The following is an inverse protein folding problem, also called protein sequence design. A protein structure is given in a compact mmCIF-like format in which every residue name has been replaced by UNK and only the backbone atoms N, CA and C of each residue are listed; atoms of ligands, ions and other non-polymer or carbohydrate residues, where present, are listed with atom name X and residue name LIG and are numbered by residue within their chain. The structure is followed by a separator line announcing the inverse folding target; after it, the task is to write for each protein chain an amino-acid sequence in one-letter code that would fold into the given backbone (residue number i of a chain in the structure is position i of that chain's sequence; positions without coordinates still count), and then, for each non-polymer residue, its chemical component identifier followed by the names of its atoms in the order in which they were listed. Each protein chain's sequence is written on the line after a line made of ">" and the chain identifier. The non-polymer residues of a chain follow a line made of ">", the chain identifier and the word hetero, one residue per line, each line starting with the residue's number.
data_IF_977709835533
#
_entry.id   IF_977709835533
#
_cell.length_a   1.000
_cell.length_b   1.000
_cell.length_c   1.000
_cell.angle_alpha   90.00
_cell.angle_beta   90.00
_cell.angle_gamma   90.00
#
_symmetry.space_group_name_H-M   'P 1'
#
loop_
_entity.id
_entity.type
_entity.pdbx_description
1 polymer ?
#
# COMPACT_ATOMS: atom_id res chain seq x y z
N UNK A 1 -0.15 -8.83 -18.65
CA UNK A 1 1.43 -9.02 -17.68
C UNK A 1 1.14 -9.26 -16.12
N UNK A 2 1.07 -7.93 -15.38
CA UNK A 2 0.79 -7.98 -13.99
C UNK A 2 -0.67 -8.88 -13.71
N UNK A 3 -1.96 -8.72 -14.65
CA UNK A 3 -2.78 -9.15 -14.25
C UNK A 3 -2.71 -10.96 -14.52
N UNK A 4 -2.05 -11.10 -15.42
CA UNK A 4 -1.99 -12.63 -16.13
C UNK A 4 -1.06 -13.36 -14.63
N UNK A 5 0.36 -12.92 -14.49
CA UNK A 5 0.52 -13.29 -13.02
C UNK A 5 -0.16 -13.67 -11.87
N UNK A 6 -0.69 -12.39 -11.80
CA UNK A 6 -1.22 -12.46 -10.00
C UNK A 6 -2.60 -13.41 -10.51
N UNK A 7 -3.41 -13.59 -11.84
CA UNK A 7 -4.23 -14.47 -11.71
C UNK A 7 -3.75 -15.85 -11.04
N UNK A 8 -2.94 -15.88 -12.71
CA UNK A 8 -1.88 -17.83 -12.45
C UNK A 8 -1.13 -18.05 -11.01
N UNK A 9 -0.66 -16.65 -10.15
CA UNK A 9 -0.22 -17.32 -8.59
C UNK A 9 -1.42 -17.45 -7.86
N UNK A 10 -2.98 -16.26 -8.05
CA UNK A 10 -3.53 -17.21 -6.99
C UNK A 10 -4.17 -18.33 -7.36
N UNK A 11 -3.99 -18.61 -8.39
CA UNK A 11 -4.77 -19.78 -8.94
C UNK A 11 -4.06 -21.24 -8.02
N UNK A 12 -2.49 -21.25 -8.17
CA UNK A 12 -1.42 -21.64 -7.51
C UNK A 12 -1.76 -21.92 -6.06
N UNK A 13 -2.11 -20.51 -5.20
CA UNK A 13 -2.23 -20.62 -3.84
C UNK A 13 -3.35 -21.12 -3.66
N UNK A 14 -4.39 -20.54 -4.51
CA UNK A 14 -6.09 -21.64 -3.45
C UNK A 14 -5.95 -23.18 -3.92
N UNK A 15 -5.44 -23.26 -4.75
CA UNK A 15 -4.98 -24.93 -4.96
C UNK A 15 -4.19 -25.60 -3.74
N UNK A 16 -3.25 -24.83 -3.63
CA UNK A 16 -2.04 -25.37 -2.52
C UNK A 16 -2.47 -25.25 -1.32
N UNK A 17 -3.56 -24.46 -0.69
CA UNK A 17 -4.05 -24.31 0.28
C UNK A 17 -5.72 -24.14 0.83
N UNK A 18 -6.12 -24.85 -0.44
CA UNK A 18 -7.17 -25.28 -0.24
C UNK A 18 -8.67 -23.92 -0.24
N UNK A 19 -8.15 -22.35 -0.87
CA UNK A 19 -8.47 -21.39 0.07
C UNK A 19 -9.87 -21.12 -1.16
N UNK A 20 -10.95 -20.45 -0.63
CA UNK A 20 -12.33 -20.57 -1.31
C UNK A 20 -11.80 -19.01 -2.25
N UNK A 21 -12.84 -19.14 -3.66
CA UNK A 21 -11.90 -18.60 -4.95
C UNK A 21 -12.36 -16.96 -4.76
N UNK A 22 -13.16 -16.16 -3.45
CA UNK A 22 -13.67 -15.06 -2.97
C UNK A 22 -12.92 -14.82 -1.84
N UNK A 23 -11.47 -15.65 -1.62
CA UNK A 23 -11.11 -15.23 -0.17
C UNK A 23 -10.19 -13.76 -0.62
N UNK A 24 -10.71 -13.16 0.55
CA UNK A 24 -9.57 -11.57 0.33
C UNK A 24 -8.30 -11.59 0.16
N UNK A 25 -7.51 -10.65 -1.09
CA UNK A 25 -6.28 -10.86 -1.40
C UNK A 25 -5.75 -9.49 -0.59
N UNK A 26 -4.72 -9.41 0.27
CA UNK A 26 -3.64 -8.09 0.47
C UNK A 26 -2.39 -8.35 0.15
N UNK A 27 -2.36 -7.39 -0.98
CA UNK A 27 -0.86 -7.24 -0.88
C UNK A 27 -0.45 -5.99 -0.42
N UNK A 28 0.92 -6.29 0.05
CA UNK A 28 1.37 -5.24 0.77
C UNK A 28 3.56 -5.26 0.37
N UNK A 29 4.36 -4.42 0.99
CA UNK A 29 5.70 -3.91 0.87
C UNK A 29 6.15 -2.89 1.49
N UNK A 30 7.04 -3.06 1.22
CA UNK A 30 8.30 -1.58 1.70
C UNK A 30 8.40 -0.97 0.88
N UNK A 31 8.99 0.25 1.10
CA UNK A 31 9.90 1.53 0.34
C UNK A 31 9.00 1.24 -1.42
N UNK A 32 9.65 0.87 -2.16
CA UNK A 32 9.85 0.67 -3.76
C UNK A 32 8.54 -0.45 -3.75
N UNK A 33 8.40 -1.32 -2.79
CA UNK A 33 7.66 -2.76 -2.71
C UNK A 33 6.24 -2.30 -2.41
N UNK A 34 5.93 -1.07 -1.38
CA UNK A 34 5.03 -0.76 -0.95
C UNK A 34 4.00 0.53 -2.11
N UNK A 35 5.46 1.03 -2.76
CA UNK A 35 4.64 1.95 -4.42
C UNK A 35 4.44 1.03 -5.10
N UNK A 36 4.53 0.06 -5.62
CA UNK A 36 4.57 -1.31 -6.33
C UNK A 36 2.53 -1.72 -6.03
N UNK A 37 2.85 -1.61 -4.31
CA UNK A 37 1.57 -2.03 -4.02
C UNK A 37 0.48 -1.49 -4.32
N UNK A 38 0.90 0.01 -4.39
CA UNK A 38 -0.55 0.82 -4.53
C UNK A 38 -0.60 0.96 -5.60
N UNK A 39 0.22 1.04 -6.40
CA UNK A 39 0.41 0.98 -7.92
C UNK A 39 -0.74 0.20 -8.61
N UNK A 40 -0.73 -1.25 -8.22
CA UNK A 40 -1.30 -2.39 -7.98
C UNK A 40 -2.78 -2.23 -7.85
N UNK A 41 -2.96 -1.49 -6.72
CA UNK A 41 -4.28 -1.24 -6.54
C UNK A 41 -5.20 -0.55 -7.70
N UNK A 42 -4.72 0.49 -8.13
CA UNK A 42 -5.07 1.09 -9.65
C UNK A 42 -5.24 0.43 -11.00
N UNK A 43 -4.12 -0.40 -10.93
CA UNK A 43 -3.88 -1.86 -12.26
C UNK A 43 -5.01 -2.77 -12.13
N UNK A 44 -5.58 -3.52 -10.99
CA UNK A 44 -5.65 -4.78 -10.63
C UNK A 44 -7.05 -5.00 -9.76
N UNK A 45 -8.16 -5.37 -9.72
CA UNK A 45 -9.19 -5.77 -9.42
C UNK A 45 -8.65 -7.01 -8.36
N UNK A 46 -7.98 -7.27 -8.18
CA UNK A 46 -7.62 -9.13 -7.50
C UNK A 46 -7.17 -8.75 -5.91
N UNK A 47 -7.07 -7.47 -5.91
CA UNK A 47 -6.60 -7.11 -4.48
C UNK A 47 -7.58 -6.10 -3.53
N UNK A 48 -8.19 -6.72 -2.57
CA UNK A 48 -9.20 -6.56 -1.36
C UNK A 48 -8.07 -5.39 -0.61
N UNK A 49 -7.04 -5.74 -0.30
CA UNK A 49 -6.58 -4.55 0.33
C UNK A 49 -5.14 -4.08 0.17
N UNK A 50 -4.44 -3.29 0.29
CA UNK A 50 -3.23 -2.65 0.44
C UNK A 50 -2.47 -2.33 1.42
N UNK A 51 -1.55 -3.09 1.79
CA UNK A 51 -0.18 -2.51 3.02
C UNK A 51 0.71 -2.24 2.63
N UNK A 52 0.32 -0.67 2.43
CA UNK A 52 1.74 0.20 2.05
C UNK A 52 2.47 0.85 3.15
N UNK A 53 3.33 0.08 3.70
CA UNK A 53 4.75 0.25 4.57
C UNK A 53 5.73 1.01 4.33
N UNK A 54 5.74 2.65 4.17
CA UNK A 54 6.65 3.63 3.97
C UNK A 54 7.05 3.81 2.50
N UNK A 55 5.52 3.76 1.37
CA UNK A 55 5.98 4.03 0.25
C UNK A 55 6.47 5.15 -0.21
N UNK A 56 7.28 4.67 -1.28
CA UNK A 56 8.04 5.71 -2.12
C UNK A 56 7.69 6.60 -2.90
N UNK A 57 6.28 7.25 -2.30
CA UNK A 57 5.17 7.91 -3.33
C UNK A 57 5.73 9.50 -3.32
N UNK A 58 6.95 10.13 -3.19
CA UNK A 58 8.03 11.05 -3.55
C UNK A 58 8.30 10.03 -4.91
N UNK A 59 8.15 9.26 -5.90
CA UNK A 59 8.56 8.90 -7.07
C UNK A 59 8.30 9.61 -8.38
N UNK A 60 8.91 10.23 -9.00
CA UNK A 60 8.03 11.21 -10.24
C UNK A 60 6.91 10.89 -11.04
N UNK A 61 5.94 11.35 -11.01
CA UNK A 61 4.79 11.40 -11.79
C UNK A 61 3.84 10.57 -11.04
N UNK A 62 4.01 10.06 -9.79
CA UNK A 62 3.16 8.98 -9.20
C UNK A 62 2.22 10.24 -8.43
N UNK A 63 1.90 11.03 -7.95
CA UNK A 63 1.22 11.63 -7.68
C UNK A 63 0.25 11.97 -8.65
N UNK A 64 0.24 12.79 -10.11
CA UNK A 64 -0.09 13.12 -10.84
C UNK A 64 -1.06 11.57 -11.75
N UNK A 65 -0.39 10.13 -11.28
CA UNK A 65 -0.96 9.48 -11.96
C UNK A 65 -1.81 8.79 -10.88
N UNK A 66 -1.91 9.36 -9.48
CA UNK A 66 -3.27 8.59 -8.57
C UNK A 66 -4.03 9.73 -8.92
N UNK A 67 -3.86 10.57 -8.82
CA UNK A 67 -4.95 11.87 -9.12
C UNK A 67 -5.82 11.33 -10.30
N UNK A 68 -5.33 10.84 -11.66
CA UNK A 68 -5.89 10.71 -13.13
C UNK A 68 -6.62 9.65 -12.78
N UNK A 69 -6.12 8.43 -11.66
CA UNK A 69 -6.86 7.06 -11.72
C UNK A 69 -7.86 6.79 -10.32
N UNK A 70 -8.69 5.96 -10.48
CA UNK A 70 -9.15 5.43 -9.39
C UNK A 70 -8.67 4.32 -8.66
N UNK A 71 -8.37 4.26 -7.26
CA UNK A 71 -7.70 2.42 -7.22
C UNK A 71 -9.34 1.27 -6.62
N UNK A 72 -8.80 0.18 -7.06
CA UNK A 72 -9.78 -0.69 -7.15
C UNK A 72 -10.12 -1.70 -5.60
N UNK A 73 -9.23 -1.11 -4.98
CA UNK A 73 -8.66 -1.90 -4.02
C UNK A 73 -9.97 -1.30 -2.86
N UNK A 74 -10.72 -1.59 -1.50
CA UNK A 74 -11.54 -0.97 -0.70
C UNK A 74 -10.63 -0.31 0.48
N UNK A 75 -9.69 -1.15 0.59
CA UNK A 75 -8.61 -0.91 2.04
C UNK A 75 -7.47 -0.86 1.75
N UNK A 76 -6.76 0.52 2.25
CA UNK A 76 -5.88 1.13 1.93
C UNK A 76 -5.23 1.25 2.75
N UNK A 77 -4.05 0.55 3.92
CA UNK A 77 -3.11 1.05 4.49
C UNK A 77 -2.00 1.94 4.33
N UNK A 78 -1.72 3.08 4.74
CA UNK A 78 -0.46 3.88 4.58
C UNK A 78 0.43 3.88 6.12
N UNK A 79 1.80 4.05 6.16
CA UNK A 79 2.52 4.81 6.88
C UNK A 79 3.79 5.21 6.77
N UNK A 80 4.26 6.03 7.62
CA UNK A 80 5.68 6.64 7.35
C UNK A 80 6.66 6.94 8.87
N UNK A 81 7.79 6.93 8.75
CA UNK A 81 8.56 7.34 10.08
C UNK A 81 8.44 8.62 10.00
N UNK A 82 8.16 9.25 11.46
CA UNK A 82 8.32 10.29 11.41
C UNK A 82 9.66 11.64 11.10
N UNK A 83 10.71 10.55 10.83
CA UNK A 83 11.96 11.01 10.64
C UNK A 83 12.52 10.96 9.29
N UNK A 84 11.47 10.12 8.14
CA UNK A 84 11.90 9.74 7.05
C UNK A 84 12.25 10.89 6.04
N UNK A 85 11.55 12.24 6.55
CA UNK A 85 11.67 13.25 5.67
C UNK A 85 13.47 14.11 5.88
N UNK A 86 13.98 14.46 7.22
CA UNK A 86 15.09 14.51 7.60
C UNK A 86 16.25 14.15 7.00
N UNK A 87 16.07 13.23 5.60
CA UNK A 87 17.29 12.91 5.13
C UNK A 87 18.11 13.95 4.11
N UNK A 88 18.76 13.42 3.69
CA UNK A 88 20.18 14.23 3.02
C UNK A 88 19.56 14.44 1.44
N UNK A 89 18.95 13.48 0.70
CA UNK A 89 18.48 13.44 -0.58
C UNK A 89 17.11 14.24 -0.31
N UNK A 90 17.09 15.58 -1.40
CA UNK A 90 16.30 16.57 -1.60
C UNK A 90 14.53 16.19 -1.91
N UNK A 91 14.79 15.13 -2.92
CA UNK A 91 13.51 14.26 -3.44
C UNK A 91 13.06 13.62 -2.06
N UNK A 92 13.67 12.45 -1.39
CA UNK A 92 13.12 11.97 -0.30
C UNK A 92 12.69 12.96 0.65
N UNK A 93 13.16 13.73 0.94
CA UNK A 93 12.55 15.28 2.04
C UNK A 93 11.15 15.38 1.79
N UNK A 94 10.56 15.32 0.58
CA UNK A 94 9.02 15.25 0.06
C UNK A 94 8.39 14.45 0.78
N UNK A 95 8.42 13.19 0.65
CA UNK A 95 7.89 12.04 1.43
C UNK A 95 6.65 12.43 2.37
N UNK A 96 6.69 13.05 3.03
CA UNK A 96 6.10 13.51 4.06
C UNK A 96 4.66 14.38 3.72
N UNK A 97 5.27 15.19 2.48
CA UNK A 97 4.23 16.00 1.47
C UNK A 97 3.59 15.35 0.65
N UNK A 98 4.27 14.29 0.02
CA UNK A 98 3.68 13.60 -0.40
C UNK A 98 2.67 12.22 -0.28
N UNK A 99 3.23 11.88 0.98
CA UNK A 99 1.99 10.74 1.41
C UNK A 99 0.86 11.66 2.09
N UNK A 100 0.81 12.76 2.47
CA UNK A 100 0.08 13.01 2.65
C UNK A 100 -1.38 13.58 2.16
N UNK A 101 -0.97 13.78 0.79
CA UNK A 101 -1.13 14.05 -0.34
C UNK A 101 -2.17 12.72 -0.74
N UNK A 102 -0.68 11.92 -0.90
CA UNK A 102 -1.84 10.58 -1.13
C UNK A 102 -2.93 10.07 -0.60
N UNK A 103 -2.47 10.05 1.02
CA UNK A 103 -3.74 9.68 1.81
C UNK A 103 -5.07 10.57 1.47
N UNK A 104 -5.19 11.49 1.18
CA UNK A 104 -6.41 12.58 1.07
C UNK A 104 -7.12 12.33 -0.14
N UNK A 105 -6.26 11.56 -1.15
CA UNK A 105 -6.97 11.48 -2.37
C UNK A 105 -7.66 10.07 -2.60
N UNK A 106 -7.00 9.31 -1.27
CA UNK A 106 -7.47 8.04 -1.18
C UNK A 106 -8.73 7.98 -0.05
N UNK A 107 -8.85 9.15 0.65
CA UNK A 107 -10.08 9.59 1.12
C UNK A 107 -11.17 10.14 0.36
N UNK A 108 -10.98 11.17 -0.61
CA UNK A 108 -11.62 12.17 -1.64
C UNK A 108 -12.99 10.55 -2.81
N UNK A 109 -11.04 10.05 -2.43
CA UNK A 109 -11.92 8.52 -3.17
C UNK A 109 -12.87 7.65 -2.93
N UNK A 110 -12.85 8.10 -1.53
CA UNK A 110 -13.88 6.99 -0.35
C UNK A 110 -13.54 5.60 -0.20
N UNK A 111 -12.29 5.59 -0.14
CA UNK A 111 -11.36 4.25 0.01
C UNK A 111 -11.09 4.51 1.67
N UNK A 112 -11.10 2.94 1.84
CA UNK A 112 -11.20 2.97 3.41
C UNK A 112 -9.76 2.67 3.95
N UNK A 113 -9.57 3.99 4.88
CA UNK A 113 -7.86 4.75 4.41
C UNK A 113 -7.30 4.78 5.77
N UNK A 114 -6.03 4.40 6.47
CA UNK A 114 -5.21 5.21 7.34
C UNK A 114 -3.66 5.93 7.09
N UNK A 115 -3.18 6.77 7.76
CA UNK A 115 -2.31 7.36 7.74
C UNK A 115 -1.42 7.20 8.87
N UNK A 116 -0.43 5.98 9.60
CA UNK A 116 -0.09 5.70 10.60
C UNK A 116 1.64 5.84 10.57
N UNK A 117 1.92 6.57 11.57
CA UNK A 117 2.91 7.68 12.02
C UNK A 117 3.70 6.11 12.78
N UNK A 118 4.82 6.38 12.10
CA UNK A 118 6.16 5.06 13.33
C UNK A 118 7.48 6.22 13.72
N UNK A 119 8.04 6.14 14.54
CA UNK A 119 9.13 6.54 15.16
C UNK A 119 10.26 6.10 14.22
N UNK A 120 11.13 7.09 14.23
CA UNK A 120 12.18 7.17 13.12
C UNK A 120 12.29 7.38 11.94
N UNK A 121 13.22 7.13 10.94
CA UNK A 121 13.59 6.81 9.75
C UNK A 121 13.43 5.84 8.95
N UNK A 122 13.56 5.86 7.96
CA UNK A 122 13.44 4.84 6.91
C UNK A 122 13.63 3.27 6.88
N UNK A 123 14.87 3.25 7.75
CA UNK A 123 15.72 2.06 8.05
C UNK A 123 15.15 1.63 9.28
N UNK A 124 14.33 2.03 9.84
CA UNK A 124 13.83 1.12 11.05
C UNK A 124 12.91 0.69 11.41
N UNK A 125 12.91 -0.62 11.77
CA UNK A 125 12.07 -1.49 11.81
C UNK A 125 10.83 -1.39 10.25
N UNK A 126 11.48 -1.79 9.58
CA UNK A 126 10.73 -2.26 8.46
C UNK A 126 10.03 -3.09 8.30
N UNK A 127 10.41 -4.69 9.22
CA UNK A 127 8.97 -5.68 8.91
C UNK A 127 8.24 -5.88 10.14
N UNK A 128 8.26 -4.45 11.43
CA UNK A 128 7.20 -4.72 12.04
C UNK A 128 6.22 -3.43 11.54
N UNK A 129 6.82 -2.48 10.79
CA UNK A 129 5.94 -1.43 10.02
C UNK A 129 4.56 -2.22 8.81
N UNK A 130 5.56 -3.54 8.34
CA UNK A 130 4.68 -4.50 7.42
C UNK A 130 3.93 -4.97 8.20
N UNK A 131 4.29 -5.48 9.20
CA UNK A 131 3.00 -6.28 9.90
C UNK A 131 1.92 -5.38 10.87
N UNK A 132 2.30 -4.27 11.02
CA UNK A 132 1.13 -3.72 11.48
C UNK A 132 0.56 -3.41 10.36
N UNK A 133 0.46 -2.87 8.93
CA UNK A 133 0.02 -2.85 7.96
C UNK A 133 -1.17 -4.52 7.52
N UNK A 134 -0.40 -4.78 7.36
CA UNK A 134 -1.20 -6.40 7.55
C UNK A 134 -2.25 -6.67 8.23
N UNK A 135 -1.81 -6.42 9.57
CA UNK A 135 -2.98 -6.74 10.66
C UNK A 135 -4.09 -5.36 10.76
N UNK A 136 -3.49 -4.46 10.51
CA UNK A 136 -4.94 -3.59 10.20
C UNK A 136 -5.50 -3.45 9.01
N UNK A 137 -5.10 -3.81 8.03
CA UNK A 137 -5.95 -4.47 6.90
C UNK A 137 -6.75 -5.55 7.12
N UNK A 138 -6.23 -7.03 7.37
CA UNK A 138 -6.68 -7.86 7.85
C UNK A 138 -8.44 -7.60 8.84
N UNK A 139 -7.71 -6.67 10.15
CA UNK A 139 -8.67 -6.12 10.67
C UNK A 139 -9.81 -5.51 10.46
N UNK A 140 -9.67 -4.92 9.16
CA UNK A 140 -10.78 -3.88 8.25
C UNK A 140 -11.47 -5.04 7.51
N UNK A 141 -11.00 -5.81 7.14
CA UNK A 141 -11.58 -6.93 6.53
C UNK A 141 -12.25 -7.75 6.64
N UNK A 142 -12.49 -7.97 7.89
CA UNK A 142 -13.03 -8.96 8.97
C UNK A 142 -13.40 -8.77 10.33
N UNK A 143 -13.30 -7.41 10.59
CA UNK A 143 -14.66 -6.97 11.54
C UNK A 143 -15.75 -6.57 10.99
N UNK A 144 -16.64 -7.62 11.70
CA UNK A 144 -17.97 -7.04 12.08
C UNK A 144 -18.56 -5.99 12.24
#
# INVERSE_FOLDING_TARGET
>A
MLHDFVTSLRSIIERCYNLPSDAPVVLGGYSLAALFSLWSAYESQSFTAIAAASPSVWFPGWLEYAKAHEPHAGVIYLSLGDREDKGRNPVMRTVSTCIKEQYALLQEAGIKTTLAWNPGNHFQQPEQRCAKGFIWCLEQLFSE
#
